data_IF_800867644527
#
_entry.id   IF_800867644527
#
_cell.length_a   1.000
_cell.length_b   1.000
_cell.length_c   1.000
_cell.angle_alpha   90.00
_cell.angle_beta   90.00
_cell.angle_gamma   90.00
#
_symmetry.space_group_name_H-M   'P 1'
#
loop_
_entity.id
_entity.type
_entity.pdbx_description
1 polymer ?
#
# COMPACT_ATOMS: atom_id res chain seq x y z
N UNK A 1 4.19 -7.30 -5.22
CA UNK A 1 3.70 -6.59 -4.08
C UNK A 1 3.69 -6.24 -3.20
N UNK A 2 3.39 -5.39 -1.87
CA UNK A 2 3.50 -5.64 -0.40
C UNK A 2 2.16 -4.88 -0.10
N UNK A 3 1.39 -6.00 0.87
CA UNK A 3 0.54 -5.82 1.43
C UNK A 3 0.75 -5.00 3.02
N UNK A 4 0.95 -4.23 3.12
CA UNK A 4 1.15 -3.14 4.44
C UNK A 4 0.02 -2.84 5.19
N UNK A 5 0.11 -3.36 6.76
CA UNK A 5 -1.23 -3.03 7.38
C UNK A 5 -1.52 -1.60 7.93
N UNK A 6 -2.78 -1.42 7.35
CA UNK A 6 -3.36 -0.14 8.00
C UNK A 6 -3.03 0.61 9.09
N UNK A 7 -3.46 1.30 9.61
CA UNK A 7 -3.18 1.79 11.57
C UNK A 7 -4.37 1.39 11.57
N UNK A 8 -4.40 0.58 13.04
CA UNK A 8 -5.25 -0.45 12.70
C UNK A 8 -6.69 -0.07 13.95
N UNK A 9 -8.09 -0.25 12.94
CA UNK A 9 -9.59 -0.35 13.70
C UNK A 9 -9.48 -1.67 14.63
N UNK A 10 -9.86 -1.59 15.43
CA UNK A 10 -10.11 -3.11 16.53
C UNK A 10 -10.84 -3.87 15.84
N UNK A 11 -10.09 -5.48 16.40
CA UNK A 11 -11.24 -6.35 15.14
C UNK A 11 -12.50 -6.40 16.19
N UNK A 12 -13.56 -6.89 15.14
CA UNK A 12 -14.43 -7.45 15.47
C UNK A 12 -14.65 -8.52 14.44
N UNK A 13 -14.62 -9.90 15.23
CA UNK A 13 -14.55 -11.38 14.16
C UNK A 13 -16.13 -11.42 14.81
N UNK A 14 -16.98 -11.41 13.63
CA UNK A 14 -17.88 -11.90 13.49
C UNK A 14 -18.54 -12.28 12.40
N UNK A 15 -18.57 -13.32 11.62
CA UNK A 15 -18.98 -14.08 10.35
C UNK A 15 -19.65 -13.44 9.86
N UNK A 16 -20.01 -12.30 9.06
CA UNK A 16 -20.96 -11.76 7.89
C UNK A 16 -21.01 -12.58 7.01
N UNK A 17 -22.02 -12.81 6.58
CA UNK A 17 -22.38 -12.71 5.09
C UNK A 17 -21.84 -12.15 4.28
N UNK A 18 -20.50 -12.16 3.20
CA UNK A 18 -20.21 -11.37 2.64
C UNK A 18 -21.13 -10.90 1.90
N UNK A 19 -21.07 -9.02 2.44
CA UNK A 19 -21.78 -8.29 1.29
C UNK A 19 -20.90 -8.29 -0.47
N UNK A 20 -21.45 -8.10 -1.05
CA UNK A 20 -20.74 -8.24 -2.08
C UNK A 20 -20.02 -6.82 -1.97
N UNK A 21 -18.73 -6.40 -2.40
CA UNK A 21 -17.97 -5.52 -2.64
C UNK A 21 -19.23 -4.73 -3.86
N UNK A 22 -19.50 -2.92 -2.87
CA UNK A 22 -20.27 -2.15 -3.83
C UNK A 22 -18.73 -1.13 -4.27
N UNK A 23 -18.58 -1.43 -5.56
CA UNK A 23 -16.72 -1.07 -6.36
C UNK A 23 -17.37 0.49 -7.22
N UNK A 24 -16.91 1.76 -7.24
CA UNK A 24 -16.95 2.56 -8.11
C UNK A 24 -15.92 2.85 -8.96
N UNK A 25 -15.35 2.58 -10.15
CA UNK A 25 -14.54 2.59 -11.00
C UNK A 25 -15.06 4.56 -11.60
N UNK A 26 -13.92 5.06 -11.54
CA UNK A 26 -13.51 6.28 -12.38
C UNK A 26 -12.61 6.65 -13.07
N UNK A 27 -13.06 6.50 -14.78
CA UNK A 27 -12.04 6.32 -15.72
C UNK A 27 -11.99 7.35 -17.04
N UNK A 28 -11.97 8.08 -17.78
CA UNK A 28 -12.05 8.75 -18.72
C UNK A 28 -12.21 7.60 -19.79
N UNK A 29 -11.59 6.88 -19.90
CA UNK A 29 -10.92 5.42 -20.87
C UNK A 29 -12.54 4.23 -20.66
N UNK A 30 -13.51 4.63 -21.82
CA UNK A 30 -14.53 3.31 -21.85
C UNK A 30 -14.29 2.20 -21.45
N UNK A 31 -13.19 1.66 -22.54
CA UNK A 31 -13.07 0.85 -22.70
C UNK A 31 -12.50 -0.17 -21.59
N UNK A 32 -11.41 0.66 -20.45
CA UNK A 32 -10.72 0.36 -19.29
C UNK A 32 -12.26 0.46 -18.11
N UNK A 33 -12.80 0.88 -18.10
CA UNK A 33 -13.95 1.04 -17.27
C UNK A 33 -15.36 -0.63 -17.39
N UNK A 34 -15.38 -0.99 -18.62
CA UNK A 34 -16.07 -2.11 -18.66
C UNK A 34 -15.16 -3.17 -18.76
N UNK A 35 -13.74 -3.25 -19.02
CA UNK A 35 -12.81 -4.51 -19.04
C UNK A 35 -12.45 -4.73 -17.18
N UNK A 36 -12.27 -3.56 -16.65
CA UNK A 36 -12.04 -2.94 -15.10
C UNK A 36 -13.31 -3.97 -14.23
N UNK A 37 -14.55 -3.46 -14.64
CA UNK A 37 -15.67 -3.77 -14.46
C UNK A 37 -16.21 -5.76 -14.32
N UNK A 38 -16.08 -5.66 -15.67
CA UNK A 38 -15.92 -7.26 -15.98
C UNK A 38 -14.96 -8.23 -14.72
N UNK A 39 -13.49 -7.50 -14.60
CA UNK A 39 -12.96 -8.15 -14.24
C UNK A 39 -13.46 -7.91 -12.60
N UNK A 40 -13.73 -7.19 -12.09
CA UNK A 40 -14.29 -7.09 -10.41
C UNK A 40 -15.66 -7.94 -10.14
N UNK A 41 -16.40 -7.79 -11.04
CA UNK A 41 -17.74 -8.83 -10.75
C UNK A 41 -17.54 -10.16 -11.56
N UNK A 42 -16.43 -10.56 -11.95
CA UNK A 42 -15.97 -11.52 -11.97
C UNK A 42 -15.77 -12.20 -10.32
N UNK A 43 -15.59 -14.27 -10.27
CA UNK A 43 -15.22 -14.42 -8.85
C UNK A 43 -13.37 -14.07 -8.93
N UNK A 44 -13.09 -14.35 -7.72
CA UNK A 44 -13.57 -14.34 -6.64
C UNK A 44 -14.24 -12.75 -5.80
N UNK A 45 -13.96 -11.97 -6.61
CA UNK A 45 -14.44 -10.57 -5.95
C UNK A 45 -16.19 -10.70 -5.98
N UNK A 46 -16.47 -10.97 -7.29
CA UNK A 46 -17.94 -10.71 -7.15
C UNK A 46 -18.72 -9.49 -6.70
N UNK A 47 -17.79 -8.39 -7.23
CA UNK A 47 -18.37 -6.33 -6.58
C UNK A 47 -19.44 -6.36 -7.44
N UNK A 48 -20.27 -5.54 -6.94
CA UNK A 48 -21.81 -4.76 -7.75
C UNK A 48 -20.80 -3.48 -8.54
N UNK A 49 -20.56 -3.11 -9.82
CA UNK A 49 -19.59 -2.26 -10.16
C UNK A 49 -20.53 -1.15 -11.13
N UNK A 50 -20.17 -0.24 -10.46
CA UNK A 50 -21.12 1.15 -10.96
C UNK A 50 -19.67 1.89 -11.82
N UNK A 51 -19.94 2.65 -12.67
CA UNK A 51 -19.26 3.45 -13.65
C UNK A 51 -18.92 5.01 -13.49
N UNK A 52 -17.94 5.53 -13.83
CA UNK A 52 -18.31 7.08 -14.58
C UNK A 52 -17.36 7.38 -15.09
N UNK A 53 -17.10 8.35 -15.91
CA UNK A 53 -15.95 9.10 -16.82
C UNK A 53 -15.46 10.19 -16.34
N UNK A 54 -15.93 11.08 -15.36
CA UNK A 54 -15.68 12.18 -14.76
C UNK A 54 -16.14 11.87 -13.06
N UNK A 55 -14.84 12.57 -12.47
CA UNK A 55 -14.86 12.58 -10.79
C UNK A 55 -15.54 13.28 -9.75
N UNK A 56 -16.38 14.44 -11.05
CA UNK A 56 -17.31 15.39 -9.97
C UNK A 56 -18.53 13.87 -9.82
N UNK A 57 -18.83 13.62 -10.89
CA UNK A 57 -19.91 12.44 -10.92
C UNK A 57 -19.65 11.33 -10.37
N UNK A 58 -18.41 10.77 -10.35
CA UNK A 58 -18.28 9.65 -9.21
C UNK A 58 -18.43 10.07 -7.99
N UNK A 59 -17.56 11.31 -7.54
CA UNK A 59 -18.02 11.77 -6.40
C UNK A 59 -18.99 11.47 -5.96
N UNK A 60 -20.59 12.30 -6.43
CA UNK A 60 -21.65 12.37 -6.31
C UNK A 60 -22.25 11.00 -6.19
N UNK A 61 -22.26 10.05 -6.96
CA UNK A 61 -22.29 8.39 -6.90
C UNK A 61 -22.01 8.05 -5.09
N UNK A 62 -20.77 8.08 -5.11
CA UNK A 62 -19.52 7.90 -3.63
C UNK A 62 -20.39 8.82 -2.92
N UNK A 63 -21.13 9.72 -2.44
CA UNK A 63 -21.91 9.98 -1.85
C UNK A 63 -23.31 9.75 -1.29
N UNK A 64 -23.95 9.26 -2.48
CA UNK A 64 -24.87 9.03 -2.71
C UNK A 64 -25.53 7.63 -2.56
N UNK A 65 -24.68 6.81 -3.14
CA UNK A 65 -24.72 5.25 -3.35
C UNK A 65 -23.82 4.57 -2.09
N UNK A 66 -24.24 3.64 -1.91
CA UNK A 66 -23.23 2.51 -0.48
C UNK A 66 -22.01 1.94 -0.90
N UNK A 67 -21.00 2.83 -1.88
CA UNK A 67 -20.01 2.93 -2.28
C UNK A 67 -18.78 2.45 -1.32
N UNK A 68 -18.31 1.07 -1.20
CA UNK A 68 -17.51 1.12 -0.41
C UNK A 68 -16.22 0.95 -0.89
N UNK A 69 -15.80 0.82 -1.98
CA UNK A 69 -14.52 0.88 -2.57
C UNK A 69 -14.16 1.71 -3.84
N UNK A 70 -13.44 2.87 -3.89
CA UNK A 70 -13.65 3.10 -5.34
C UNK A 70 -11.99 2.99 -5.95
N UNK A 71 -12.18 2.87 -7.48
CA UNK A 71 -10.99 2.94 -8.00
C UNK A 71 -11.06 4.22 -8.77
N UNK A 72 -9.83 4.83 -8.78
CA UNK A 72 -10.09 5.93 -9.49
C UNK A 72 -8.51 6.51 -10.76
N UNK A 73 -8.47 6.68 -11.38
CA UNK A 73 -7.22 7.00 -12.68
C UNK A 73 -7.06 8.26 -11.92
N UNK A 74 -5.51 8.46 -11.89
CA UNK A 74 -5.04 9.07 -11.72
C UNK A 74 -4.86 10.83 -11.41
N UNK A 75 -5.35 10.86 -13.26
CA UNK A 75 -5.20 11.80 -14.09
C UNK A 75 -6.70 12.37 -14.46
N UNK A 76 -8.01 11.81 -13.24
CA UNK A 76 -9.11 12.01 -13.30
C UNK A 76 -9.91 13.70 -13.60
N UNK A 77 -10.61 13.69 -14.03
CA UNK A 77 -11.08 15.49 -13.83
C UNK A 77 -12.60 15.18 -13.84
N UNK A 78 -13.39 16.40 -13.56
CA UNK A 78 -12.17 17.57 -12.97
C UNK A 78 -11.22 17.83 -11.91
N UNK A 79 -11.86 16.78 -10.74
CA UNK A 79 -10.95 16.47 -9.31
C UNK A 79 -9.55 14.94 -10.12
N UNK A 80 -8.53 15.60 -10.02
CA UNK A 80 -7.39 14.47 -9.82
C UNK A 80 -7.87 13.15 -8.73
N UNK A 81 -7.16 11.88 -8.94
CA UNK A 81 -7.39 11.04 -8.19
C UNK A 81 -6.92 11.54 -6.71
N UNK A 82 -5.69 11.99 -6.80
CA UNK A 82 -5.32 12.80 -5.83
C UNK A 82 -6.31 13.49 -4.99
N UNK A 83 -6.99 14.14 -5.45
CA UNK A 83 -7.72 15.34 -4.77
C UNK A 83 -9.01 14.83 -4.31
N UNK A 84 -9.26 13.65 -4.99
CA UNK A 84 -10.67 12.81 -4.75
C UNK A 84 -10.66 11.66 -3.07
N UNK A 85 -8.99 11.33 -3.62
CA UNK A 85 -8.86 10.74 -1.72
C UNK A 85 -8.98 11.72 -1.01
N UNK A 86 -8.26 12.88 -1.12
CA UNK A 86 -8.01 13.93 0.34
C UNK A 86 -9.56 13.98 0.43
N UNK A 87 -10.84 14.61 -0.41
CA UNK A 87 -12.30 14.76 -0.46
C UNK A 87 -12.82 13.71 0.40
N UNK A 88 -12.67 12.17 0.27
CA UNK A 88 -13.34 10.95 0.37
C UNK A 88 -12.77 10.72 1.66
N UNK A 89 -11.74 10.51 1.66
CA UNK A 89 -11.31 10.76 3.60
C UNK A 89 -11.47 11.62 4.58
N UNK A 90 -11.71 12.55 4.37
CA UNK A 90 -12.40 13.81 5.05
C UNK A 90 -13.88 13.58 5.51
N UNK A 91 -14.23 12.67 4.74
CA UNK A 91 -16.45 12.43 5.08
C UNK A 91 -16.03 11.65 5.81
N UNK A 92 -17.27 11.53 7.08
CA UNK A 92 -17.63 10.60 7.59
C UNK A 92 -17.62 8.84 7.38
N UNK A 93 -17.79 8.70 6.25
CA UNK A 93 -17.88 7.03 5.72
C UNK A 93 -16.49 6.81 5.43
N UNK A 94 -15.12 7.78 5.50
CA UNK A 94 -13.87 7.22 5.17
C UNK A 94 -13.66 6.31 3.85
N UNK A 95 -14.40 6.41 2.56
CA UNK A 95 -14.31 5.16 1.43
C UNK A 95 -13.01 5.36 0.97
N UNK A 96 -12.36 4.04 0.92
CA UNK A 96 -11.26 3.77 0.22
C UNK A 96 -11.14 3.71 -0.80
N UNK A 97 -9.89 4.39 -1.43
CA UNK A 97 -9.51 4.64 -2.54
C UNK A 97 -8.58 3.94 -3.13
N UNK A 98 -8.33 3.20 -4.77
CA UNK A 98 -7.44 2.69 -4.93
C UNK A 98 -7.03 3.55 -6.50
N UNK A 99 -6.16 4.52 -6.29
CA UNK A 99 -5.66 4.84 -7.65
C UNK A 99 -4.69 4.02 -9.00
N UNK A 100 -5.13 4.53 -9.75
CA UNK A 100 -5.24 3.56 -11.01
C UNK A 100 -4.15 4.80 -12.11
N UNK A 101 -2.86 4.41 -12.24
CA UNK A 101 -2.34 5.63 -13.36
C UNK A 101 -1.99 5.00 -14.79
N UNK A 102 -1.69 5.29 -15.93
CA UNK A 102 -1.32 4.81 -16.99
C UNK A 102 0.62 5.25 -16.79
N UNK A 103 1.27 4.04 -17.86
CA UNK A 103 2.68 4.05 -17.77
C UNK A 103 3.56 5.48 -17.96
N UNK A 104 4.18 5.90 -16.97
CA UNK A 104 5.10 7.24 -16.66
C UNK A 104 4.41 7.92 -15.38
N UNK A 105 2.99 7.33 -14.72
CA UNK A 105 2.94 8.10 -13.48
C UNK A 105 3.42 7.47 -12.24
N UNK A 106 4.22 6.54 -12.35
CA UNK A 106 4.38 5.93 -11.25
C UNK A 106 5.41 6.52 -10.20
N UNK A 107 5.67 8.35 -10.45
CA UNK A 107 6.08 9.43 -9.61
C UNK A 107 5.04 9.93 -9.01
N UNK A 108 3.73 9.66 -9.56
CA UNK A 108 2.84 10.74 -8.84
C UNK A 108 2.25 9.64 -7.97
N UNK A 109 1.68 8.28 -8.85
CA UNK A 109 1.20 7.02 -7.73
C UNK A 109 2.29 6.84 -6.38
N UNK A 110 3.24 7.41 -6.97
CA UNK A 110 4.07 6.98 -5.38
C UNK A 110 4.62 8.20 -4.38
N UNK A 111 3.74 9.19 -5.08
CA UNK A 111 3.95 10.67 -4.00
C UNK A 111 2.72 10.16 -2.99
N UNK A 112 0.81 9.82 -3.92
CA UNK A 112 -0.10 9.40 -3.44
C UNK A 112 -0.16 8.68 -1.99
N UNK A 113 1.40 7.54 -2.15
CA UNK A 113 1.12 6.90 -0.82
C UNK A 113 1.29 7.01 0.40
N UNK A 114 1.98 9.07 0.49
CA UNK A 114 2.18 9.45 1.53
C UNK A 114 0.66 9.85 2.18
N UNK A 115 -0.47 10.00 1.44
CA UNK A 115 -1.84 10.12 1.75
C UNK A 115 -2.60 8.58 2.17
N UNK A 116 -3.58 8.90 2.25
CA UNK A 116 -4.48 7.96 2.81
C UNK A 116 -4.99 7.10 1.70
N UNK A 117 -4.24 6.69 0.98
CA UNK A 117 -4.88 5.94 -0.71
C UNK A 117 -4.59 4.58 0.19
N UNK A 118 -5.88 3.93 -0.27
CA UNK A 118 -5.89 2.33 0.02
C UNK A 118 -5.05 1.13 -0.75
N UNK A 119 -4.85 1.69 -2.25
CA UNK A 119 -3.98 0.97 -3.27
C UNK A 119 -3.46 2.03 -4.59
N UNK A 120 -2.26 1.79 -4.94
CA UNK A 120 -1.66 2.34 -5.57
C UNK A 120 -1.42 1.55 -6.93
N UNK A 121 -1.77 1.19 -8.08
CA UNK A 121 -1.35 0.94 -9.32
C UNK A 121 -1.62 1.23 -10.84
N UNK A 122 -0.43 0.60 -11.14
CA UNK A 122 -0.61 0.79 -12.91
C UNK A 122 -1.47 -0.08 -13.51
N UNK A 123 -2.08 1.01 -14.52
CA UNK A 123 -3.25 -0.06 -15.32
C UNK A 123 -2.82 -1.40 -15.79
N UNK A 124 -1.03 -0.99 -16.23
CA UNK A 124 -0.49 -2.20 -17.27
C UNK A 124 0.12 -3.67 -16.32
N UNK A 125 -0.58 -3.17 -14.71
CA UNK A 125 -0.19 -4.33 -13.64
C UNK A 125 -0.69 -5.97 -14.23
N UNK A 126 0.46 -6.26 -13.46
CA UNK A 126 -0.25 -8.15 -14.15
C UNK A 126 -1.47 -8.14 -13.38
N UNK A 127 -2.34 -8.68 -14.07
CA UNK A 127 -3.82 -9.12 -13.32
C UNK A 127 -4.01 -9.60 -12.17
N UNK A 128 -2.99 -10.84 -11.80
CA UNK A 128 -3.07 -11.90 -10.41
C UNK A 128 -2.42 -11.09 -9.76
N UNK A 129 -1.27 -10.09 -10.07
CA UNK A 129 -1.22 -8.61 -8.85
C UNK A 129 -2.37 -7.96 -8.22
N UNK A 130 -2.53 -7.46 -9.16
CA UNK A 130 -4.00 -5.92 -9.00
C UNK A 130 -4.82 -7.31 -8.59
N UNK A 131 -5.65 -8.52 -9.10
CA UNK A 131 -6.53 -9.05 -7.87
C UNK A 131 -6.35 -9.03 -6.19
N UNK A 132 -4.73 -9.71 -6.43
CA UNK A 132 -4.47 -10.00 -4.64
C UNK A 132 -4.42 -8.83 -3.77
N UNK A 133 -4.08 -7.65 -4.68
CA UNK A 133 -4.00 -6.14 -3.95
C UNK A 133 -5.06 -6.11 -3.65
N UNK A 134 -6.48 -5.78 -4.73
CA UNK A 134 -7.74 -5.60 -4.54
C UNK A 134 -7.99 -6.45 -3.08
N UNK A 135 -7.95 -7.83 -3.02
CA UNK A 135 -8.65 -8.54 -1.71
C UNK A 135 -7.75 -7.85 -0.87
N UNK A 136 -6.64 -7.42 -0.44
CA UNK A 136 -5.92 -7.15 0.36
C UNK A 136 -6.53 -6.06 1.05
N UNK A 137 -6.76 -4.97 -0.05
CA UNK A 137 -7.69 -3.79 0.30
C UNK A 137 -9.16 -4.15 0.86
N UNK A 138 -9.78 -5.31 0.16
CA UNK A 138 -11.25 -5.41 0.74
C UNK A 138 -11.22 -5.97 2.13
N UNK A 139 -9.90 -6.42 2.67
CA UNK A 139 -9.46 -6.81 4.00
C UNK A 139 -9.21 -5.74 5.01
N UNK A 140 -8.98 -4.61 4.31
CA UNK A 140 -8.80 -3.62 5.29
C UNK A 140 -7.33 -3.12 5.26
N UNK A 141 -6.35 -3.49 3.85
CA UNK A 141 -5.10 -3.66 4.01
C UNK A 141 -4.46 -2.70 3.21
N UNK A 142 -3.79 -1.80 2.67
CA UNK A 142 -3.08 -1.56 1.43
C UNK A 142 -2.21 -2.28 0.79
N UNK A 143 -2.21 -1.71 -0.68
CA UNK A 143 -1.85 -2.31 -1.46
C UNK A 143 -0.81 -1.34 -2.70
N UNK A 144 -0.15 -2.03 -2.78
CA UNK A 144 0.74 -1.27 -3.76
C UNK A 144 1.66 -2.04 -4.86
N UNK A 145 1.34 -1.86 -6.28
CA UNK A 145 1.81 -2.38 -7.53
C UNK A 145 3.03 -2.85 -7.35
N UNK A 146 4.05 -4.14 -7.75
CA UNK A 146 5.32 -4.13 -8.19
C UNK A 146 5.72 -3.26 -8.70
N UNK A 147 5.77 -2.62 -9.53
CA UNK A 147 6.50 -1.73 -10.28
C UNK A 147 6.74 -0.38 -9.74
N UNK A 148 5.46 -0.12 -9.15
CA UNK A 148 5.90 1.08 -8.24
C UNK A 148 6.49 1.13 -7.17
N UNK A 149 6.97 -0.25 -6.77
CA UNK A 149 7.78 -0.40 -5.58
C UNK A 149 9.02 0.03 -6.13
N UNK A 150 9.35 -0.17 -7.29
CA UNK A 150 10.83 -0.37 -7.31
C UNK A 150 11.23 0.94 -7.70
N UNK A 151 10.18 2.16 -7.89
CA UNK A 151 10.54 3.30 -7.74
C UNK A 151 10.42 4.31 -6.69
N UNK A 152 9.49 3.72 -5.76
CA UNK A 152 9.47 4.22 -4.53
C UNK A 152 10.60 3.97 -3.78
N UNK A 153 11.64 2.98 -4.27
CA UNK A 153 12.93 2.26 -3.92
C UNK A 153 13.92 3.57 -4.56
N UNK A 154 13.56 3.96 -6.13
CA UNK A 154 14.79 4.98 -6.57
C UNK A 154 14.23 6.43 -6.44
N UNK A 155 13.54 6.62 -5.81
CA UNK A 155 13.34 7.84 -5.30
C UNK A 155 14.19 8.55 -4.60
N UNK A 156 15.01 9.26 -4.62
CA UNK A 156 16.00 10.40 -3.93
C UNK A 156 15.65 11.19 -2.86
N UNK A 157 15.12 10.30 -1.93
CA UNK A 157 14.50 10.93 -0.79
C UNK A 157 15.56 11.50 0.00
N UNK A 158 16.36 12.29 -0.29
CA UNK A 158 17.59 12.31 0.18
C UNK A 158 18.54 11.48 1.08
N UNK A 159 18.03 10.18 0.77
CA UNK A 159 18.67 9.30 1.23
C UNK A 159 19.85 8.43 -0.15
N UNK A 160 20.90 9.44 -0.29
CA UNK A 160 22.34 9.19 -0.93
C UNK A 160 22.15 7.62 -0.52
N UNK A 161 22.33 6.61 -1.93
CA UNK A 161 22.56 5.49 -2.16
C UNK A 161 24.22 5.30 -1.18
N UNK A 162 24.61 5.08 -0.32
CA UNK A 162 25.94 5.14 0.27
C UNK A 162 26.47 3.66 -0.85
N UNK A 163 27.74 3.71 -1.36
CA UNK A 163 28.23 2.91 -1.87
C UNK A 163 28.30 1.31 -1.34
N UNK A 164 28.27 0.35 -1.41
CA UNK A 164 27.81 -0.88 -0.98
C UNK A 164 28.58 -1.86 -0.26
N UNK A 165 30.67 -1.00 -0.09
CA UNK A 165 31.55 -1.07 0.97
C UNK A 165 31.65 -0.84 2.55
N UNK A 166 30.64 0.59 2.67
CA UNK A 166 30.53 1.16 3.84
C UNK A 166 29.91 1.15 4.85
N UNK A 167 29.05 0.25 4.78
CA UNK A 167 27.55 0.37 6.14
C UNK A 167 27.88 -0.86 6.34
N UNK A 168 28.79 -2.18 6.19
CA UNK A 168 28.51 -3.16 7.20
C UNK A 168 29.63 -3.12 8.71
N UNK A 169 30.33 -1.63 8.74
CA UNK A 169 30.95 -0.87 9.96
C UNK A 169 29.83 -0.08 10.96
N UNK A 170 28.41 0.57 10.58
CA UNK A 170 27.75 0.91 11.32
C UNK A 170 26.54 0.55 12.10
N UNK A 171 26.67 -0.54 12.04
CA UNK A 171 25.38 -1.79 12.45
C UNK A 171 26.58 -2.77 13.13
N UNK A 172 26.11 -3.09 14.93
CA UNK A 172 26.57 -4.48 15.07
C UNK A 172 26.17 -5.56 14.77
N UNK A 173 26.61 -6.62 14.99
CA UNK A 173 26.24 -7.84 14.35
C UNK A 173 24.94 -8.44 14.94
N UNK A 174 24.55 -7.93 16.22
CA UNK A 174 23.26 -7.93 17.11
C UNK A 174 21.93 -7.25 16.22
N UNK A 175 22.44 -5.75 15.41
CA UNK A 175 21.07 -5.10 15.04
C UNK A 175 21.43 -5.27 13.42
N UNK A 176 22.18 -5.84 12.84
CA UNK A 176 22.10 -6.42 11.78
C UNK A 176 21.44 -7.94 11.30
N UNK A 177 21.09 -8.59 12.41
CA UNK A 177 20.13 -9.94 12.86
C UNK A 177 19.26 -9.75 13.41
N UNK A 178 18.55 -8.43 13.75
CA UNK A 178 17.40 -8.00 13.84
C UNK A 178 16.84 -6.80 12.90
N UNK A 179 17.62 -6.59 12.59
CA UNK A 179 17.45 -5.66 10.83
C UNK A 179 16.63 -6.75 10.07
N UNK A 180 17.48 -7.84 9.43
CA UNK A 180 17.36 -9.19 8.97
C UNK A 180 15.66 -9.59 8.91
N UNK A 181 15.87 -10.30 10.17
CA UNK A 181 14.47 -10.58 10.76
C UNK A 181 13.25 -9.78 10.96
N UNK A 182 13.54 -8.50 10.77
CA UNK A 182 12.35 -7.41 10.48
C UNK A 182 12.07 -7.38 8.80
N UNK A 183 13.69 -7.30 8.00
CA UNK A 183 13.21 -7.21 6.79
C UNK A 183 12.02 -8.50 6.12
N UNK A 184 12.30 -9.68 6.71
CA UNK A 184 11.70 -11.13 6.85
C UNK A 184 10.09 -10.70 7.48
N UNK A 185 9.80 -9.60 7.59
CA UNK A 185 8.22 -8.71 8.41
C UNK A 185 7.93 -9.83 9.64
N UNK A 186 9.27 -10.30 10.97
CA UNK A 186 8.96 -10.75 11.77
C UNK A 186 8.38 -10.12 13.05
N UNK A 187 7.36 -10.34 13.90
CA UNK A 187 6.90 -9.18 15.03
C UNK A 187 8.16 -9.27 15.90
N UNK A 188 8.02 -8.13 16.77
CA UNK A 188 9.02 -8.19 17.85
C UNK A 188 8.61 -9.18 19.07
N UNK A 189 7.33 -9.82 18.84
CA UNK A 189 7.39 -10.96 19.95
C UNK A 189 8.26 -12.07 19.38
N UNK A 190 7.53 -12.27 18.19
CA UNK A 190 8.86 -13.34 17.27
C UNK A 190 10.45 -13.03 17.42
N UNK A 191 10.74 -11.73 17.17
CA UNK A 191 12.32 -11.40 17.12
C UNK A 191 12.57 -11.87 18.71
N UNK A 192 12.13 -11.13 19.76
CA UNK A 192 11.83 -11.43 21.02
C UNK A 192 12.42 -13.31 21.49
N UNK A 193 12.04 -13.70 20.83
CA UNK A 193 12.10 -15.27 21.09
C UNK A 193 13.08 -16.00 20.20
N UNK A 194 13.14 -15.97 19.02
CA UNK A 194 14.31 -16.12 18.05
C UNK A 194 15.16 -15.56 18.61
N UNK A 195 15.74 -14.94 19.75
CA UNK A 195 16.87 -13.99 19.86
C UNK A 195 17.42 -14.14 21.51
N UNK A 196 16.11 -15.34 22.43
CA UNK A 196 16.09 -14.99 23.93
C UNK A 196 16.56 -13.58 24.79
N UNK A 197 15.68 -12.60 24.33
CA UNK A 197 15.50 -11.34 24.83
C UNK A 197 14.36 -10.67 24.78
N UNK A 198 14.72 -9.41 25.87
CA UNK A 198 12.94 -9.09 26.10
C UNK A 198 12.36 -8.30 24.90
N UNK A 199 10.86 -7.92 24.97
CA UNK A 199 10.36 -7.05 23.56
C UNK A 199 10.99 -5.61 24.00
N UNK A 200 11.28 -5.57 24.92
CA UNK A 200 11.76 -4.19 25.77
C UNK A 200 13.11 -3.68 24.53
N UNK A 201 13.67 -5.06 24.82
CA UNK A 201 15.16 -4.82 24.24
C UNK A 201 15.32 -4.85 22.75
N UNK A 202 14.44 -5.54 22.09
CA UNK A 202 14.34 -5.39 20.92
C UNK A 202 13.47 -4.13 20.14
N UNK A 203 12.62 -3.07 21.27
CA UNK A 203 12.65 -1.60 20.69
C UNK A 203 13.92 -1.27 20.89
N UNK A 204 14.81 -1.74 21.99
CA UNK A 204 15.68 -0.86 21.86
C UNK A 204 16.84 -0.61 20.87
N UNK A 205 16.59 -1.50 20.08
CA UNK A 205 17.87 -2.28 19.15
C UNK A 205 17.49 -1.59 17.94
N UNK A 206 16.09 -1.40 17.70
CA UNK A 206 15.52 -0.94 16.59
C UNK A 206 15.27 0.50 16.43
N UNK A 207 15.27 1.10 17.56
CA UNK A 207 15.28 2.54 18.01
C UNK A 207 16.73 2.74 17.49
N UNK A 208 18.01 2.50 17.99
CA UNK A 208 19.09 2.30 17.66
C UNK A 208 19.38 2.54 16.56
N UNK A 209 18.73 1.30 15.29
CA UNK A 209 18.86 0.80 14.02
C UNK A 209 18.67 2.35 13.40
N UNK A 210 17.02 2.33 13.68
CA UNK A 210 16.16 3.62 13.38
C UNK A 210 17.16 4.79 13.34
N UNK A 211 17.98 5.67 13.92
CA UNK A 211 18.79 6.45 14.43
C UNK A 211 19.88 6.40 13.81
N UNK A 212 20.57 5.21 13.36
CA UNK A 212 21.63 5.17 12.58
C UNK A 212 21.70 5.54 11.44
N UNK A 213 20.63 4.68 11.02
CA UNK A 213 20.28 4.46 9.58
C UNK A 213 19.35 5.52 8.73
N UNK A 214 18.90 6.62 10.17
CA UNK A 214 17.93 7.93 9.71
C UNK A 214 16.49 6.97 9.09
N UNK A 215 16.03 6.78 9.74
CA UNK A 215 14.58 6.14 9.21
C UNK A 215 13.85 6.38 10.26
N UNK A 216 12.38 6.00 9.96
CA UNK A 216 11.31 6.74 10.65
C UNK A 216 10.50 5.75 11.33
N UNK A 217 10.68 4.57 10.66
CA UNK A 217 10.09 3.45 11.22
C UNK A 217 10.29 2.05 10.78
N UNK A 218 9.54 1.55 11.15
CA UNK A 218 9.67 -0.27 10.66
C UNK A 218 9.55 -0.51 9.46
N UNK A 219 8.55 0.18 8.52
CA UNK A 219 8.68 -0.20 6.76
C UNK A 219 9.34 0.50 6.41
N UNK A 220 9.96 1.75 6.95
CA UNK A 220 11.70 1.55 6.00
C UNK A 220 12.87 1.10 6.53
N UNK A 221 12.90 0.33 7.46
CA UNK A 221 13.85 -0.55 8.00
C UNK A 221 13.51 -1.94 7.52
N UNK A 222 12.13 -2.24 6.92
CA UNK A 222 11.70 -3.20 6.01
C UNK A 222 12.53 -3.60 4.83
N UNK A 223 12.26 -1.96 4.08
CA UNK A 223 12.78 -1.50 2.63
C UNK A 223 14.17 -1.59 2.69
N UNK A 224 14.94 -1.05 3.99
CA UNK A 224 16.28 -0.96 3.93
C UNK A 224 16.79 -2.36 3.62
N UNK A 225 16.66 -3.56 4.83
CA UNK A 225 16.65 -4.57 4.74
C UNK A 225 16.76 -5.58 3.71
N UNK A 226 15.92 -5.54 2.99
CA UNK A 226 15.26 -5.84 1.76
C UNK A 226 15.95 -5.67 0.34
N UNK A 227 16.55 -4.63 0.39
CA UNK A 227 17.76 -3.67 -0.17
C UNK A 227 19.11 -4.00 -0.39
N UNK A 228 19.39 -4.11 1.02
CA UNK A 228 21.11 -4.98 1.31
C UNK A 228 20.98 -6.41 1.30
N UNK A 229 19.89 -6.89 0.60
CA UNK A 229 19.89 -8.57 0.47
C UNK A 229 20.12 -9.26 1.72
N UNK A 230 19.95 -8.55 2.60
CA UNK A 230 19.47 -8.93 4.48
C UNK A 230 17.84 -10.03 4.69
N UNK A 231 17.75 -10.36 3.92
CA UNK A 231 16.38 -11.07 3.49
C UNK A 231 16.36 -12.42 3.24
N UNK A 232 17.90 -12.96 2.99
CA UNK A 232 18.45 -14.17 3.05
C UNK A 232 19.81 -14.75 3.07
N UNK A 233 20.59 -15.22 3.69
CA UNK A 233 20.03 -16.36 4.23
C UNK A 233 19.99 -16.27 5.71
#
# INVERSE_FOLDING_TARGET
MIVVPAPSPKPSMETRAVKPVEALIIDKQPLFLAALGSLLEAPPLSAHVVTASRSDVGLDIARTQPISLVFCELRAEPLSGVELVGVLASEERGIPVVLLGDDGDEPQLAAALAMSVAGAFSKNSALDEFLVGVRAVVSGHRAIGSGLLVRLLERPTGLRAPESETFAGRLSPTELAILGMIGQAQSIPAIAANRGISHKTVRNHLAKIYRKLDLHGRTEAMLWAARMGLTGS
#
